data_IF_794507711774
#
_entry.id   IF_794507711774
#
_cell.length_a   1.000
_cell.length_b   1.000
_cell.length_c   1.000
_cell.angle_alpha   90.00
_cell.angle_beta   90.00
_cell.angle_gamma   90.00
#
_symmetry.space_group_name_H-M   'P 1'
#
loop_
_entity.id
_entity.type
_entity.pdbx_description
1 polymer ?
#
# COMPACT_ATOMS: atom_id res chain seq x y z
N UNK A 1 4.21 -27.92 5.53
CA UNK A 1 5.06 -27.78 4.54
C UNK A 1 4.59 -26.25 3.67
N UNK A 2 3.81 -25.29 4.71
CA UNK A 2 3.27 -24.29 4.59
C UNK A 2 4.19 -23.12 4.38
N UNK A 3 4.99 -22.91 5.31
CA UNK A 3 6.00 -21.78 5.73
C UNK A 3 6.34 -21.21 4.33
N UNK A 4 7.31 -21.93 3.80
CA UNK A 4 8.16 -21.19 2.35
C UNK A 4 7.47 -20.69 1.62
N UNK A 5 6.40 -20.65 1.51
CA UNK A 5 5.36 -20.43 0.06
C UNK A 5 5.03 -18.66 0.86
N UNK A 6 4.82 -18.29 2.15
CA UNK A 6 4.12 -17.34 2.75
C UNK A 6 5.20 -16.46 2.96
N UNK A 7 6.43 -16.84 3.35
CA UNK A 7 7.35 -16.46 3.56
C UNK A 7 7.99 -15.38 2.24
N UNK A 8 8.04 -16.11 0.93
CA UNK A 8 8.11 -15.49 -0.03
C UNK A 8 7.49 -14.54 -0.60
N UNK A 9 5.73 -14.84 -0.36
CA UNK A 9 4.84 -13.49 -0.83
C UNK A 9 5.38 -12.13 0.18
N UNK A 10 6.05 -12.09 1.90
CA UNK A 10 5.92 -11.40 2.67
C UNK A 10 7.25 -10.86 2.00
N UNK A 11 8.53 -11.36 1.67
CA UNK A 11 9.58 -10.70 1.23
C UNK A 11 9.52 -9.85 -0.11
N UNK A 12 8.79 -10.26 -1.12
CA UNK A 12 8.41 -9.47 -1.92
C UNK A 12 7.45 -8.32 -1.73
N UNK A 13 6.73 -8.18 -0.92
CA UNK A 13 5.66 -7.48 -0.62
C UNK A 13 6.95 -6.77 0.22
N UNK A 14 7.88 -6.86 0.92
CA UNK A 14 8.68 -6.15 1.93
C UNK A 14 9.52 -4.95 0.54
N UNK A 15 9.87 -6.17 -0.45
CA UNK A 15 10.67 -5.21 -1.46
C UNK A 15 9.93 -4.09 -2.29
N UNK A 16 8.47 -4.09 -2.49
CA UNK A 16 7.73 -3.52 -3.03
C UNK A 16 7.63 -2.67 -2.27
N UNK A 17 7.20 -2.62 -0.41
CA UNK A 17 7.11 -1.68 -0.29
C UNK A 17 8.50 -0.39 0.06
N UNK A 18 9.81 -0.74 0.23
CA UNK A 18 11.00 -0.24 0.06
C UNK A 18 11.41 0.50 -1.02
N UNK A 19 10.89 -0.13 -2.16
CA UNK A 19 10.70 0.31 -3.67
C UNK A 19 10.08 1.67 -3.62
N UNK A 20 8.81 1.51 -3.54
CA UNK A 20 7.58 2.15 -3.66
C UNK A 20 7.84 3.95 -2.43
N UNK A 21 8.36 3.28 -1.19
CA UNK A 21 9.23 4.26 -0.16
C UNK A 21 9.93 5.10 -0.76
N UNK A 22 11.24 4.73 -1.25
CA UNK A 22 12.27 5.00 -1.79
C UNK A 22 12.03 6.08 -2.87
N UNK A 23 10.86 5.42 -3.63
CA UNK A 23 10.41 6.27 -5.25
C UNK A 23 9.65 7.89 -4.63
N UNK A 24 8.57 7.54 -3.60
CA UNK A 24 8.18 8.41 -2.82
C UNK A 24 8.89 10.11 -2.62
N UNK A 25 10.07 9.07 -2.07
CA UNK A 25 11.32 10.18 -1.19
C UNK A 25 11.57 11.06 -2.02
N UNK A 26 11.98 10.35 -3.36
CA UNK A 26 12.87 10.92 -4.52
C UNK A 26 12.12 11.69 -5.51
N UNK A 27 10.92 11.50 -5.51
CA UNK A 27 10.00 12.26 -6.55
C UNK A 27 8.47 12.73 -6.07
N UNK A 28 8.21 12.26 -5.02
CA UNK A 28 6.89 12.65 -4.48
C UNK A 28 7.01 13.00 -2.90
N UNK A 29 7.85 13.80 -2.75
CA UNK A 29 8.09 14.12 -0.85
C UNK A 29 7.20 14.61 -0.53
N UNK A 30 5.87 15.39 -0.60
CA UNK A 30 5.08 15.67 -0.42
C UNK A 30 3.69 14.47 -0.24
N UNK A 31 3.68 13.20 -0.81
CA UNK A 31 2.47 12.31 -0.36
C UNK A 31 3.16 11.94 0.82
N UNK A 32 2.15 11.33 1.55
CA UNK A 32 2.47 11.14 2.63
C UNK A 32 2.91 9.35 2.91
N UNK A 33 3.91 9.04 3.70
CA UNK A 33 4.19 7.31 3.84
C UNK A 33 3.16 6.55 4.02
N UNK A 34 2.35 6.98 5.39
CA UNK A 34 1.16 6.24 5.31
C UNK A 34 0.04 5.93 4.82
N UNK A 35 -0.36 7.27 4.05
CA UNK A 35 -1.32 6.64 2.84
C UNK A 35 -0.70 5.73 1.59
N UNK A 36 0.83 5.91 1.09
CA UNK A 36 1.25 4.60 0.24
C UNK A 36 1.38 3.14 1.15
N UNK A 37 1.91 3.27 1.97
CA UNK A 37 1.61 1.47 2.54
C UNK A 37 0.06 1.38 2.75
N UNK A 38 -1.02 2.49 2.90
CA UNK A 38 -1.91 2.15 3.52
C UNK A 38 -2.65 1.54 1.75
N UNK A 39 -2.61 2.19 0.61
CA UNK A 39 -2.85 1.71 -0.51
C UNK A 39 -2.28 0.38 -0.78
N UNK A 40 -0.53 0.21 -0.70
CA UNK A 40 -0.20 -0.54 -1.04
C UNK A 40 -0.26 -2.66 -0.54
N UNK A 41 -1.11 -2.42 0.89
CA UNK A 41 -1.63 -2.62 1.99
C UNK A 41 -2.81 -3.25 0.91
N UNK A 42 -4.06 -2.53 1.02
CA UNK A 42 -5.42 -2.88 0.06
C UNK A 42 -4.54 -3.70 -1.06
N UNK A 43 -4.07 -2.93 -2.05
CA UNK A 43 -3.28 -3.84 -3.15
C UNK A 43 -2.95 -4.99 -2.72
N UNK A 44 -2.22 -5.66 -2.11
CA UNK A 44 -1.39 -6.70 -1.53
C UNK A 44 -3.02 -7.90 -0.81
N UNK A 45 -3.65 -7.49 0.02
CA UNK A 45 -4.67 -7.61 0.63
C UNK A 45 -5.97 -8.10 -0.15
N UNK A 46 -6.16 -7.39 -1.71
CA UNK A 46 -7.44 -7.83 -2.96
C UNK A 46 -7.04 -9.45 -3.00
N UNK A 47 -7.36 -10.30 -2.08
CA UNK A 47 -8.14 -10.79 -3.24
C UNK A 47 -9.53 -11.01 -3.74
N UNK A 48 -9.61 -9.60 -3.53
CA UNK A 48 -10.94 -8.80 -3.79
C UNK A 48 -10.67 -8.61 -5.17
N UNK A 49 -12.02 -8.18 -5.96
CA UNK A 49 -11.94 -7.66 -7.16
C UNK A 49 -11.84 -6.23 -7.41
N UNK A 50 -11.28 -5.79 -8.65
CA UNK A 50 -10.69 -4.22 -8.73
C UNK A 50 -11.74 -3.36 -8.11
N UNK A 51 -12.94 -3.62 -7.94
CA UNK A 51 -14.26 -2.08 -7.45
C UNK A 51 -14.32 -1.97 -5.80
N UNK A 52 -13.64 -3.13 -5.11
CA UNK A 52 -13.50 -3.11 -3.54
C UNK A 52 -11.86 -2.63 -3.33
N UNK A 53 -11.16 -2.83 -4.00
CA UNK A 53 -9.68 -2.15 -4.31
C UNK A 53 -10.17 -0.54 -4.54
N UNK A 54 -11.14 -0.36 -5.51
CA UNK A 54 -11.19 1.41 -5.76
C UNK A 54 -11.83 2.11 -4.63
N UNK A 55 -12.85 1.25 -4.04
CA UNK A 55 -13.06 2.08 -3.22
C UNK A 55 -12.29 1.86 -1.36
N UNK A 56 -11.48 1.09 -1.42
CA UNK A 56 -10.80 0.84 -0.26
C UNK A 56 -9.68 2.12 -0.32
N UNK A 57 -9.34 2.28 -1.23
CA UNK A 57 -8.30 3.47 -1.89
C UNK A 57 -8.78 5.07 -1.79
N UNK A 58 -10.18 4.84 -2.30
CA UNK A 58 -10.67 6.09 -2.27
C UNK A 58 -10.96 6.66 -0.63
N UNK A 59 -11.59 5.63 0.05
CA UNK A 59 -12.10 5.87 1.87
C UNK A 59 -10.34 6.08 2.36
N UNK A 60 -9.11 5.50 2.16
CA UNK A 60 -8.15 5.97 2.44
C UNK A 60 -7.68 6.69 2.70
N UNK A 61 -7.37 7.65 1.08
CA UNK A 61 -7.14 8.57 0.18
C UNK A 61 -8.53 9.84 0.80
N UNK A 62 -9.45 9.95 1.30
CA UNK A 62 -10.17 10.77 2.06
C UNK A 62 -10.25 10.53 3.17
N UNK A 63 -9.41 9.75 3.99
CA UNK A 63 -9.35 9.82 5.52
C UNK A 63 -7.71 10.82 5.97
N UNK A 64 -7.30 10.17 4.69
CA UNK A 64 -5.83 11.31 4.68
C UNK A 64 -6.27 12.75 4.47
N UNK A 65 -6.84 12.83 3.79
CA UNK A 65 -7.17 14.66 3.18
C UNK A 65 -8.31 15.56 4.34
N UNK A 66 -9.02 14.59 5.24
CA UNK A 66 -9.85 14.94 6.39
C UNK A 66 -8.72 15.38 7.51
N UNK A 67 -7.93 14.47 7.59
CA UNK A 67 -6.83 14.63 8.84
C UNK A 67 -5.96 15.66 8.44
N UNK A 68 -6.29 16.61 7.68
CA UNK A 68 -5.30 17.79 7.72
C UNK A 68 -6.01 19.09 7.62
N UNK A 69 -6.85 19.11 8.20
CA UNK A 69 -7.87 20.31 8.90
C UNK A 69 -7.88 20.46 10.25
#
# INVERSE_FOLDING_TARGET
MTNLLQQRGEDQFQSLLDTVERLRRDKFPTLDAGLVREILRLHADSAAGDGELTRGVEQAVEHYLNKGI
#
